data_IF_503034377042
#
_entry.id   IF_503034377042
#
_cell.length_a   1.000
_cell.length_b   1.000
_cell.length_c   1.000
_cell.angle_alpha   90.00
_cell.angle_beta   90.00
_cell.angle_gamma   90.00
#
_symmetry.space_group_name_H-M   'P 1'
#
loop_
_entity.id
_entity.type
_entity.pdbx_description
1 polymer ?
#
# COMPACT_ATOMS: atom_id res chain seq x y z
N UNK A 1 -16.74 -10.54 26.18
CA UNK A 1 -16.74 -10.06 25.06
C UNK A 1 -15.80 -11.03 24.33
N UNK A 2 -16.02 -11.40 23.10
CA UNK A 2 -14.82 -11.96 22.34
C UNK A 2 -14.40 -11.46 20.86
N UNK A 3 -13.43 -12.00 20.59
CA UNK A 3 -12.99 -11.44 19.44
C UNK A 3 -13.90 -12.37 18.24
N UNK A 4 -14.35 -11.59 17.35
CA UNK A 4 -15.14 -12.60 16.49
C UNK A 4 -14.02 -12.71 15.01
N UNK A 5 -13.01 -12.19 14.62
CA UNK A 5 -11.82 -12.13 13.93
C UNK A 5 -10.97 -11.25 13.95
N UNK A 6 -9.65 -11.59 13.64
CA UNK A 6 -8.95 -10.53 13.41
C UNK A 6 -7.90 -10.71 12.32
N UNK A 7 -7.82 -11.22 11.43
CA UNK A 7 -7.36 -12.07 10.14
C UNK A 7 -7.97 -10.57 9.22
N UNK A 8 -7.34 -9.33 8.89
CA UNK A 8 -7.74 -8.50 7.98
C UNK A 8 -7.93 -8.36 6.40
N UNK A 9 -7.40 -9.61 5.89
CA UNK A 9 -8.21 -9.91 4.34
C UNK A 9 -10.00 -10.55 4.71
N UNK A 10 -10.11 -11.11 5.49
CA UNK A 10 -11.32 -11.36 5.60
C UNK A 10 -12.34 -10.66 6.57
N UNK A 11 -11.91 -9.72 7.17
CA UNK A 11 -12.37 -8.16 7.58
C UNK A 11 -13.27 -7.58 6.26
N UNK A 12 -12.29 -7.30 5.29
CA UNK A 12 -12.43 -6.30 4.40
C UNK A 12 -13.36 -6.98 3.68
N UNK A 13 -13.35 -8.25 3.63
CA UNK A 13 -14.08 -8.96 2.71
C UNK A 13 -16.14 -9.24 3.39
N UNK A 14 -16.31 -9.43 4.73
CA UNK A 14 -17.23 -9.47 5.60
C UNK A 14 -17.64 -7.61 5.14
N UNK A 15 -16.80 -6.99 5.64
CA UNK A 15 -17.42 -5.15 5.20
C UNK A 15 -18.11 -5.19 3.66
N UNK A 16 -17.63 -5.95 2.67
CA UNK A 16 -18.04 -5.71 1.24
C UNK A 16 -19.67 -6.27 1.62
N UNK A 17 -20.03 -7.13 2.41
CA UNK A 17 -21.96 -7.57 1.77
C UNK A 17 -22.43 -7.82 3.28
N UNK A 18 -21.71 -7.85 4.29
CA UNK A 18 -22.36 -7.90 5.72
C UNK A 18 -23.52 -7.49 6.04
N UNK A 19 -23.74 -5.87 5.44
CA UNK A 19 -24.30 -4.91 5.68
C UNK A 19 -25.01 -4.63 4.86
N UNK A 20 -25.21 -5.23 3.54
CA UNK A 20 -26.27 -4.79 2.16
C UNK A 20 -27.42 -4.37 2.57
N UNK A 21 -28.02 -5.46 3.52
CA UNK A 21 -29.30 -5.68 4.11
C UNK A 21 -30.41 -4.37 5.11
N UNK A 22 -28.65 -3.56 5.32
CA UNK A 22 -28.86 -2.99 6.61
C UNK A 22 -28.70 -1.44 6.37
N UNK A 23 -28.35 -1.24 5.00
CA UNK A 23 -28.31 0.02 4.18
C UNK A 23 -26.76 0.75 4.13
N UNK A 24 -25.91 -0.46 3.90
CA UNK A 24 -24.03 0.61 4.05
C UNK A 24 -24.82 0.84 2.28
N UNK A 25 -23.52 1.52 2.13
CA UNK A 25 -23.51 1.85 0.80
C UNK A 25 -23.11 1.21 -0.56
N UNK A 26 -23.69 1.61 -1.37
CA UNK A 26 -22.92 0.67 -2.73
C UNK A 26 -21.89 0.31 -3.04
N UNK A 27 -21.36 -0.80 -3.52
CA UNK A 27 -20.02 -1.04 -3.84
C UNK A 27 -19.82 -2.70 -3.56
N UNK A 28 -18.76 -3.04 -4.42
CA UNK A 28 -18.51 -4.24 -4.51
C UNK A 28 -16.50 -4.19 -4.79
N UNK A 29 -16.10 -4.70 -3.75
CA UNK A 29 -14.30 -4.45 -4.08
C UNK A 29 -13.93 -6.43 -4.35
N UNK A 30 -14.50 -7.07 -4.15
CA UNK A 30 -14.33 -8.47 -4.68
C UNK A 30 -15.54 -9.43 -5.41
N UNK A 31 -15.40 -8.39 -6.84
CA UNK A 31 -16.61 -9.21 -7.76
C UNK A 31 -16.12 -10.34 -7.98
N UNK A 32 -17.26 -11.10 -8.65
CA UNK A 32 -17.16 -12.38 -8.57
C UNK A 32 -16.10 -12.76 -10.14
N UNK A 33 -16.27 -12.24 -10.78
CA UNK A 33 -15.79 -11.72 -12.44
C UNK A 33 -14.23 -11.39 -11.92
N UNK A 34 -13.69 -10.63 -11.24
CA UNK A 34 -12.78 -10.18 -10.94
C UNK A 34 -11.65 -11.04 -9.68
N UNK A 35 -12.02 -12.15 -9.09
CA UNK A 35 -11.65 -12.79 -7.71
C UNK A 35 -10.60 -13.49 -8.44
N UNK A 36 -10.12 -14.25 -9.35
CA UNK A 36 -8.80 -14.56 -10.08
C UNK A 36 -7.91 -13.87 -9.83
N UNK A 37 -8.07 -12.90 -10.33
CA UNK A 37 -7.15 -11.18 -11.23
C UNK A 37 -6.74 -10.83 -9.53
N UNK A 38 -7.90 -10.75 -8.69
CA UNK A 38 -7.40 -10.02 -7.62
C UNK A 38 -6.45 -11.05 -6.62
N UNK A 39 -6.72 -11.96 -6.06
CA UNK A 39 -6.69 -12.95 -5.65
C UNK A 39 -4.80 -13.18 -5.64
N UNK A 40 -4.44 -13.46 -7.10
CA UNK A 40 -3.05 -13.32 -8.05
C UNK A 40 -2.46 -12.07 -7.97
N UNK A 41 -2.81 -10.84 -8.03
CA UNK A 41 -1.92 -9.37 -7.59
C UNK A 41 -1.92 -9.50 -5.86
N UNK A 42 -2.76 -9.93 -5.12
CA UNK A 42 -2.91 -9.79 -3.78
C UNK A 42 -1.85 -10.45 -3.64
N UNK A 43 -1.66 -12.03 -3.71
CA UNK A 43 -0.14 -12.45 -3.10
C UNK A 43 0.93 -11.93 -3.95
N UNK A 44 0.75 -11.70 -5.00
CA UNK A 44 2.00 -11.39 -5.48
C UNK A 44 2.62 -10.01 -5.14
N UNK A 45 1.73 -8.66 -4.75
CA UNK A 45 1.65 -7.61 -4.14
C UNK A 45 2.12 -8.15 -1.79
N UNK A 46 1.58 -9.02 -1.66
CA UNK A 46 1.73 -9.57 -0.35
C UNK A 46 3.42 -9.85 -0.12
N UNK A 47 3.31 -11.08 -1.00
CA UNK A 47 4.66 -11.92 -0.64
C UNK A 47 5.85 -10.46 -0.77
N UNK A 48 5.95 -9.63 -1.87
CA UNK A 48 7.05 -8.97 -2.84
C UNK A 48 7.32 -7.85 -2.03
N UNK A 49 6.21 -7.22 -1.42
CA UNK A 49 5.76 -5.73 -1.14
C UNK A 49 5.61 -5.66 0.31
N UNK A 50 4.26 -5.77 1.05
CA UNK A 50 3.76 -5.81 2.26
C UNK A 50 4.74 -6.19 3.21
N UNK A 51 4.97 -7.54 2.74
CA UNK A 51 5.99 -8.65 3.74
C UNK A 51 7.44 -8.31 3.31
N UNK A 52 7.59 -8.10 1.87
CA UNK A 52 9.17 -7.55 1.49
C UNK A 52 9.77 -6.33 1.71
N UNK A 53 9.23 -5.18 2.34
CA UNK A 53 9.52 -4.25 3.01
C UNK A 53 9.94 -4.38 4.57
N UNK A 54 9.12 -5.35 5.08
CA UNK A 54 9.53 -5.94 6.48
C UNK A 54 11.04 -6.83 6.13
N UNK A 55 11.12 -7.59 6.00
CA UNK A 55 11.99 -9.05 5.39
C UNK A 55 13.00 -7.97 4.89
N UNK A 56 13.37 -6.53 4.07
CA UNK A 56 14.67 -6.03 4.02
C UNK A 56 14.76 -4.60 5.20
N UNK A 57 13.66 -4.32 5.81
CA UNK A 57 13.93 -3.67 7.34
C UNK A 57 14.67 -4.41 8.16
N UNK A 58 14.15 -5.74 8.64
CA UNK A 58 14.49 -6.54 9.83
C UNK A 58 15.64 -7.25 9.14
N UNK A 59 16.27 -7.79 8.00
CA UNK A 59 17.74 -8.43 7.90
C UNK A 59 18.27 -8.09 8.78
N UNK A 60 18.46 -9.35 9.20
CA UNK A 60 19.98 -9.48 10.48
C UNK A 60 21.59 -9.69 9.30
N UNK A 61 21.47 -10.09 8.08
CA UNK A 61 23.15 -9.90 7.29
C UNK A 61 22.58 -9.23 5.66
N UNK A 62 23.93 -9.07 4.72
CA UNK A 62 23.45 -8.18 4.04
C UNK A 62 22.96 -9.01 2.98
N UNK A 63 23.02 -10.06 2.90
CA UNK A 63 22.54 -10.66 1.58
C UNK A 63 20.81 -11.25 2.29
N UNK A 64 20.39 -11.41 2.75
CA UNK A 64 19.06 -11.30 3.02
C UNK A 64 18.03 -10.18 3.01
N UNK A 65 19.19 -9.24 3.28
CA UNK A 65 19.07 -7.68 2.95
C UNK A 65 18.12 -7.39 1.58
N UNK A 66 19.83 -7.78 0.46
CA UNK A 66 20.04 -7.53 -0.67
C UNK A 66 18.92 -8.35 -1.46
N UNK A 67 18.50 -9.94 -1.14
CA UNK A 67 17.16 -10.41 -1.63
C UNK A 67 16.00 -9.93 -1.36
N UNK A 68 15.61 -9.18 -0.36
CA UNK A 68 14.69 -8.91 -0.02
C UNK A 68 14.19 -7.40 -0.66
N UNK A 69 15.50 -6.25 -0.75
CA UNK A 69 15.38 -4.93 -1.37
C UNK A 69 15.46 -5.61 -3.10
N UNK A 70 15.73 -6.36 -3.31
CA UNK A 70 16.23 -6.09 -4.86
C UNK A 70 14.46 -7.21 -5.67
N UNK A 71 13.78 -7.95 -4.92
CA UNK A 71 12.66 -8.37 -5.09
C UNK A 71 11.42 -7.28 -4.70
N UNK A 72 11.62 -6.64 -3.70
CA UNK A 72 10.74 -5.40 -3.60
C UNK A 72 10.57 -4.49 -4.71
N UNK A 73 11.75 -4.03 -5.16
CA UNK A 73 12.14 -3.06 -6.18
C UNK A 73 11.63 -3.71 -7.91
N UNK A 74 12.22 -4.94 -8.22
CA UNK A 74 11.67 -5.74 -9.30
C UNK A 74 10.27 -5.48 -9.09
N UNK A 75 9.47 -6.00 -8.25
CA UNK A 75 7.82 -6.15 -7.86
C UNK A 75 7.11 -4.45 -8.54
N UNK A 76 8.06 -3.39 -7.51
CA UNK A 76 7.46 -1.95 -7.87
C UNK A 76 7.81 -1.64 -9.43
N UNK A 77 8.76 -2.06 -10.08
CA UNK A 77 9.04 -2.01 -11.40
C UNK A 77 7.83 -2.59 -12.55
N UNK A 78 7.67 -3.74 -12.17
CA UNK A 78 6.35 -4.55 -13.04
C UNK A 78 4.92 -3.84 -12.67
N UNK A 79 4.69 -2.71 -11.33
CA UNK A 79 3.84 -2.57 -11.04
C UNK A 79 3.12 -0.95 -11.89
N UNK A 80 4.44 -0.41 -11.81
CA UNK A 80 4.90 0.45 -12.40
C UNK A 80 4.67 0.80 -13.77
N UNK A 81 4.75 -0.20 -14.41
CA UNK A 81 4.63 -0.57 -15.81
C UNK A 81 2.90 -0.67 -15.79
N UNK A 82 2.51 -1.70 -15.03
CA UNK A 82 1.13 -2.60 -15.19
C UNK A 82 0.17 -1.13 -15.22
N UNK A 83 0.60 -0.05 -14.15
CA UNK A 83 -0.38 0.74 -13.95
C UNK A 83 -0.12 2.23 -14.63
N UNK A 84 1.46 1.93 -16.03
CA UNK A 84 0.98 3.22 -16.95
C UNK A 84 -0.30 2.57 -17.80
N UNK A 85 -0.83 1.15 -17.97
CA UNK A 85 -1.50 0.82 -19.22
C UNK A 85 -3.10 0.79 -18.77
N UNK A 86 -3.55 0.43 -17.27
CA UNK A 86 -4.85 0.54 -16.51
C UNK A 86 -4.60 0.85 -15.13
N UNK A 87 -5.38 1.76 -15.05
CA UNK A 87 -6.00 2.88 -13.44
C UNK A 87 -5.61 2.14 -12.65
N UNK A 88 -6.30 0.72 -11.83
CA UNK A 88 -6.33 0.41 -11.02
C UNK A 88 -5.33 -1.14 -11.38
N UNK A 89 -5.69 -1.65 -10.21
CA UNK A 89 -4.52 -3.15 -9.82
C UNK A 89 -4.95 -4.07 -10.64
N UNK A 90 -6.32 -4.21 -10.75
CA UNK A 90 -7.43 -5.24 -11.48
C UNK A 90 -8.40 -4.87 -12.79
N UNK A 91 -7.40 -3.54 -13.47
CA UNK A 91 -8.17 -2.93 -14.30
C UNK A 91 -8.85 -1.67 -14.38
N UNK A 92 -9.90 -1.51 -14.50
CA UNK A 92 -10.43 -0.05 -14.75
C UNK A 92 -11.60 -0.02 -13.63
N UNK A 93 -11.75 -0.89 -12.40
CA UNK A 93 -12.60 -1.01 -11.47
C UNK A 93 -11.43 -0.77 -9.92
N UNK A 94 -11.51 -0.19 -9.22
CA UNK A 94 -11.40 -0.26 -7.85
C UNK A 94 -11.68 -1.29 -6.82
N UNK A 95 -10.67 -2.08 -6.34
CA UNK A 95 -10.92 -3.56 -5.75
C UNK A 95 -10.25 -3.70 -4.76
N UNK A 96 -10.54 -4.42 -3.93
CA UNK A 96 -9.56 -4.92 -2.26
C UNK A 96 -8.01 -4.74 -2.41
N UNK A 97 -8.10 -5.65 -3.73
CA UNK A 97 -6.44 -4.78 -4.13
C UNK A 97 -5.77 -3.98 -3.97
N UNK A 98 -6.43 -2.60 -4.88
CA UNK A 98 -5.81 -1.24 -4.40
C UNK A 98 -6.34 -0.76 -2.82
N UNK A 99 -6.85 -0.86 -2.01
CA UNK A 99 -7.19 -0.60 -0.68
C UNK A 99 -6.29 -1.48 -0.05
N UNK A 100 -5.51 -2.93 -0.46
CA UNK A 100 -4.74 -3.21 0.68
C UNK A 100 -3.35 -2.99 -0.10
N UNK A 101 -2.73 -2.10 -0.73
CA UNK A 101 -1.82 -1.84 -1.54
C UNK A 101 -1.29 -0.30 -0.78
N UNK A 102 -2.75 0.50 -0.73
CA UNK A 102 -2.07 1.87 -0.47
C UNK A 102 -1.77 2.01 0.62
N UNK A 103 -1.38 1.56 1.91
CA UNK A 103 -1.32 1.28 2.98
C UNK A 103 0.17 1.56 2.84
N UNK A 104 0.32 0.32 2.37
CA UNK A 104 1.73 0.28 1.76
C UNK A 104 2.75 1.88 0.98
N UNK A 105 1.97 2.23 0.12
CA UNK A 105 2.58 3.16 -0.41
C UNK A 105 2.46 4.68 0.30
N UNK A 106 1.42 4.79 1.19
CA UNK A 106 1.41 5.98 2.00
C UNK A 106 2.47 5.85 3.04
N UNK A 107 3.27 5.11 3.60
CA UNK A 107 3.96 4.12 4.38
C UNK A 107 5.17 4.42 3.58
N UNK A 108 5.72 4.33 2.49
CA UNK A 108 7.08 3.88 1.87
C UNK A 108 7.97 5.28 2.17
N UNK A 109 7.32 6.34 1.62
CA UNK A 109 8.77 7.37 1.79
C UNK A 109 8.96 7.83 2.83
N UNK A 110 8.09 8.13 3.39
CA UNK A 110 8.07 8.63 5.27
C UNK A 110 8.69 7.18 6.28
N UNK A 111 8.69 5.96 5.50
CA UNK A 111 9.07 5.47 6.46
C UNK A 111 9.83 3.93 5.98
N UNK A 112 9.52 3.40 4.93
CA UNK A 112 9.96 2.21 4.65
C UNK A 112 11.21 2.58 4.20
N UNK A 113 11.17 3.54 2.95
CA UNK A 113 12.33 3.91 2.24
C UNK A 113 13.90 4.35 3.03
N UNK A 114 13.47 5.22 4.21
CA UNK A 114 14.65 5.47 5.28
C UNK A 114 14.83 4.42 6.12
N UNK A 115 14.01 4.00 6.86
CA UNK A 115 14.09 3.30 8.50
C UNK A 115 14.16 1.66 7.96
N UNK A 116 13.26 1.29 6.96
CA UNK A 116 13.61 -0.22 6.32
C UNK A 116 14.76 -0.30 5.42
N UNK A 117 15.46 0.69 5.20
CA UNK A 117 16.34 0.91 3.79
C UNK A 117 16.08 0.44 2.28
N UNK A 118 14.63 0.55 2.57
CA UNK A 118 13.83 0.36 0.57
C UNK A 118 14.60 1.46 0.09
N UNK A 119 15.96 1.98 -0.30
CA UNK A 119 16.20 3.08 -0.88
C UNK A 119 16.57 2.93 -2.04
N UNK A 120 16.41 2.46 -3.27
CA UNK A 120 17.12 2.42 -4.78
C UNK A 120 16.31 3.36 -4.79
N UNK A 121 14.61 4.11 -4.75
CA UNK A 121 14.38 4.76 -5.27
C UNK A 121 12.83 5.03 -4.43
N UNK A 122 12.33 6.02 -4.32
CA UNK A 122 10.82 6.82 -3.81
C UNK A 122 9.68 6.21 -4.31
N UNK A 123 8.46 6.34 -3.94
CA UNK A 123 7.19 6.04 -4.54
C UNK A 123 7.12 7.19 -5.65
N UNK A 124 7.69 8.67 -4.98
CA UNK A 124 7.52 9.86 -5.82
C UNK A 124 8.35 9.72 -7.03
N UNK A 125 8.89 8.93 -7.17
CA UNK A 125 10.22 8.82 -8.04
C UNK A 125 9.57 7.75 -9.33
N UNK A 126 8.74 7.22 -9.17
CA UNK A 126 7.68 6.82 -9.64
C UNK A 126 6.09 7.21 -10.63
N UNK A 127 6.23 7.68 -11.48
CA UNK A 127 5.28 8.41 -12.04
C UNK A 127 3.95 7.85 -12.07
N UNK A 128 3.45 6.60 -12.19
CA UNK A 128 2.28 6.07 -11.95
C UNK A 128 2.18 5.58 -11.01
N UNK A 129 2.85 4.84 -10.41
CA UNK A 129 2.79 4.67 -8.72
C UNK A 129 2.19 5.95 -7.94
N UNK A 130 2.93 6.99 -8.04
CA UNK A 130 2.82 8.46 -7.66
C UNK A 130 1.58 8.89 -7.94
N UNK A 131 1.13 8.76 -8.74
CA UNK A 131 -0.66 9.19 -9.58
C UNK A 131 -1.49 8.32 -8.93
N UNK A 132 -1.09 7.22 -9.31
CA UNK A 132 -1.89 5.80 -7.99
C UNK A 132 -2.43 5.89 -6.90
N UNK A 133 -1.22 6.44 -6.11
CA UNK A 133 -1.13 6.52 -5.20
C UNK A 133 -2.04 7.97 -3.92
N UNK A 134 -1.85 8.97 -5.16
CA UNK A 134 -2.43 10.35 -5.20
C UNK A 134 -4.53 9.94 -5.30
N UNK A 135 -4.45 9.42 -6.48
CA UNK A 135 -5.97 9.16 -6.74
C UNK A 135 -6.39 8.50 -5.95
N UNK A 136 -6.13 7.43 -4.97
CA UNK A 136 -6.99 6.72 -4.17
C UNK A 136 -7.13 7.42 -2.72
N UNK A 137 -5.70 8.07 -2.54
CA UNK A 137 -5.92 9.18 -1.31
C UNK A 137 -6.54 10.32 -1.54
N UNK A 138 -7.22 10.53 -2.74
CA UNK A 138 -8.28 12.07 -2.84
C UNK A 138 -9.21 11.09 -3.46
N UNK A 139 -9.75 9.68 -2.94
CA UNK A 139 -11.00 9.02 -3.15
C UNK A 139 -11.95 9.82 -2.07
N UNK A 140 -13.16 10.04 -2.07
CA UNK A 140 -13.67 10.47 -0.77
C UNK A 140 -13.83 9.63 0.41
N UNK A 141 -13.24 10.25 1.84
CA UNK A 141 -13.17 10.02 2.50
C UNK A 141 -12.16 9.22 3.55
N UNK A 142 -11.34 8.98 1.96
CA UNK A 142 -9.65 8.27 2.73
C UNK A 142 -8.86 9.06 3.00
N UNK A 143 -8.49 10.30 2.67
CA UNK A 143 -7.64 11.36 2.90
C UNK A 143 -7.86 11.49 4.84
N UNK A 144 -9.36 11.42 5.80
CA UNK A 144 -9.53 11.31 6.85
C UNK A 144 -9.03 9.99 7.38
N UNK A 145 -8.35 9.08 7.09
CA UNK A 145 -8.13 8.25 7.43
C UNK A 145 -6.48 7.93 7.46
N UNK A 146 -6.15 9.29 6.99
CA UNK A 146 -4.30 9.33 6.92
C UNK A 146 -3.78 9.79 7.76
N UNK A 147 -2.85 9.54 9.06
CA UNK A 147 -1.63 10.10 9.76
C UNK A 147 -0.72 9.82 9.62
N UNK A 148 -0.06 10.37 9.13
CA UNK A 148 1.19 10.49 8.81
C UNK A 148 2.19 10.60 10.11
N UNK A 149 1.90 11.17 10.66
CA UNK A 149 2.49 11.62 12.15
C UNK A 149 2.63 10.32 12.93
N UNK A 150 1.32 9.66 13.40
CA UNK A 150 1.01 8.63 14.08
C UNK A 150 1.76 7.55 13.58
N UNK A 151 1.88 7.45 11.76
CA UNK A 151 2.55 6.46 11.31
C UNK A 151 3.94 6.52 11.82
N UNK A 152 4.67 7.46 11.17
CA UNK A 152 6.44 7.39 11.89
C UNK A 152 6.61 7.52 13.29
N UNK A 153 5.74 8.20 13.81
CA UNK A 153 6.29 8.02 15.38
C UNK A 153 5.95 6.65 15.82
N UNK A 154 5.03 5.58 15.26
CA UNK A 154 5.15 4.11 15.79
C UNK A 154 6.55 3.70 15.00
N UNK A 155 7.04 3.38 13.80
CA UNK A 155 7.93 2.59 13.29
C UNK A 155 9.29 3.14 14.19
N UNK A 156 9.35 4.56 13.69
CA UNK A 156 10.93 5.08 14.72
C UNK A 156 10.77 5.24 15.88
N UNK A 157 9.62 5.10 16.67
CA UNK A 157 10.18 4.97 18.48
C UNK A 157 9.96 3.46 19.13
N UNK A 158 9.16 2.52 17.80
CA UNK A 158 8.73 1.26 18.64
C UNK A 158 9.76 0.63 18.34
N UNK A 159 10.33 0.79 16.95
CA UNK A 159 11.65 -0.60 16.43
C UNK A 159 13.27 0.02 16.91
N UNK A 160 13.29 -0.15 18.05
CA UNK A 160 14.56 -0.13 19.03
C UNK A 160 15.89 -0.96 18.50
N UNK A 161 15.51 -1.83 18.00
CA UNK A 161 16.11 -2.61 17.20
C UNK A 161 17.24 -2.48 16.17
N UNK A 162 16.35 -1.69 15.46
CA UNK A 162 15.96 -0.69 13.98
C UNK A 162 17.34 0.69 14.58
N UNK A 163 16.33 1.30 15.02
CA UNK A 163 16.68 3.08 15.74
C UNK A 163 16.80 2.72 17.17
N UNK A 164 17.27 2.79 17.46
CA UNK A 164 17.56 2.68 19.13
C UNK A 164 17.58 4.24 19.40
N UNK A 165 17.73 5.64 19.05
CA UNK A 165 17.61 6.77 19.63
C UNK A 165 16.24 6.90 19.53
N UNK A 166 15.25 6.31 19.20
CA UNK A 166 13.89 6.80 18.84
C UNK A 166 13.89 7.86 18.13
N UNK A 167 14.54 8.52 17.61
CA UNK A 167 14.35 10.14 16.64
C UNK A 167 13.85 9.80 15.48
N UNK A 168 12.14 10.69 15.59
CA UNK A 168 11.82 10.85 14.28
C UNK A 168 11.90 11.61 13.29
N UNK A 169 12.05 11.06 12.07
CA UNK A 169 13.04 12.28 11.15
C UNK A 169 11.34 13.22 11.08
N UNK A 170 12.11 14.25 10.85
CA UNK A 170 10.94 16.04 9.93
C UNK A 170 10.59 15.53 8.65
N UNK A 171 11.56 15.22 7.80
CA UNK A 171 11.18 14.90 6.24
C UNK A 171 10.38 13.29 6.22
N UNK A 172 10.03 13.06 5.39
CA UNK A 172 10.02 13.93 3.52
C UNK A 172 8.99 15.00 3.76
N UNK A 173 8.85 16.22 3.06
CA UNK A 173 7.62 16.91 2.56
C UNK A 173 6.86 16.05 1.69
N UNK A 174 5.48 15.73 1.77
CA UNK A 174 4.57 15.06 1.17
C UNK A 174 3.53 15.58 1.15
N UNK A 175 3.18 15.69 -0.47
CA UNK A 175 1.73 16.11 -1.16
C UNK A 175 1.25 15.44 -1.68
N UNK A 176 0.08 14.98 -1.09
CA UNK A 176 -0.76 14.08 -1.55
C UNK A 176 -1.94 14.23 -2.03
N UNK A 177 -2.34 15.37 -2.09
CA UNK A 177 -3.34 16.56 -2.43
C UNK A 177 -2.91 16.62 -3.89
N UNK A 178 -1.63 17.00 -4.36
CA UNK A 178 -0.71 17.04 -5.82
C UNK A 178 -1.88 16.59 -6.76
N UNK A 179 -2.17 17.08 -8.16
CA UNK A 179 -3.01 16.63 -9.22
C UNK A 179 -2.55 15.25 -9.54
N UNK A 180 -3.11 14.31 -9.47
CA UNK A 180 -2.59 12.81 -9.67
C UNK A 180 -2.21 12.03 -11.20
N UNK A 181 -3.22 13.02 -12.37
CA UNK A 181 -2.90 13.19 -13.77
C UNK A 181 -3.52 11.66 -14.44
N UNK A 182 -4.44 10.80 -13.78
CA UNK A 182 -4.71 9.57 -14.21
C UNK A 182 -6.17 9.61 -14.76
N UNK A 183 -6.51 10.54 -14.92
CA UNK A 183 -7.94 10.99 -15.69
C UNK A 183 -8.11 10.55 -16.74
N UNK A 184 -6.79 10.58 -17.79
CA UNK A 184 -7.02 9.61 -19.17
C UNK A 184 -6.99 8.01 -19.35
N UNK A 185 -6.60 7.74 -18.26
CA UNK A 185 -6.89 6.23 -17.96
C UNK A 185 -8.23 6.03 -18.00
N UNK A 186 -8.87 4.62 -18.37
CA UNK A 186 -10.47 4.43 -18.56
C UNK A 186 -10.65 3.69 -16.68
N UNK A 187 -11.51 4.27 -16.37
CA UNK A 187 -12.28 3.97 -15.08
C UNK A 187 -13.55 3.60 -16.10
N UNK A 188 -14.23 2.29 -15.22
CA UNK A 188 -15.24 1.78 -15.38
C UNK A 188 -16.76 2.36 -14.18
#
# INVERSE_FOLDING_TARGET
GTIVNNESSEIIRMFNSAFDGLGARPGDYYPEALRGEIDEVNEFIYRNINNGVYRSGFATTQEAYEEAVTALFETLDGLEERLSRQRYLAGDVITESDWRFLPTLLRFDAVYHGHFKCNLRRIADYPNLSGYMRELYQFPGVASTVFVEHTKQHYYASHESINPTGIVPIGPELDFDAPHGRESLKAA
#
